data_IF_580088748446
#
_entry.id   IF_580088748446
#
_cell.length_a   1.000
_cell.length_b   1.000
_cell.length_c   1.000
_cell.angle_alpha   90.00
_cell.angle_beta   90.00
_cell.angle_gamma   90.00
#
_symmetry.space_group_name_H-M   'P 1'
#
loop_
_entity.id
_entity.type
_entity.pdbx_description
1 polymer ?
#
# COMPACT_ATOMS: atom_id res chain seq x y z
N UNK A 1 1.99 -7.61 -12.66
CA UNK A 1 1.97 -8.04 -11.05
C UNK A 1 1.90 -7.47 -9.83
N UNK A 2 1.62 -6.09 -9.85
CA UNK A 2 1.67 -4.94 -8.83
C UNK A 2 0.51 -5.18 -8.25
N UNK A 3 -0.84 -5.15 -8.94
CA UNK A 3 -2.10 -4.95 -8.88
C UNK A 3 -2.63 -5.85 -7.35
N UNK A 4 -2.45 -7.41 -8.20
CA UNK A 4 -2.65 -8.45 -7.05
C UNK A 4 -1.65 -8.57 -5.76
N UNK A 5 -0.75 -8.04 -5.69
CA UNK A 5 0.05 -8.16 -4.51
C UNK A 5 -0.85 -6.84 -3.54
N UNK A 6 -1.40 -5.83 -3.67
CA UNK A 6 -2.59 -4.95 -2.83
C UNK A 6 -3.92 -5.84 -2.37
N UNK A 7 -4.40 -6.67 -3.68
CA UNK A 7 -5.77 -7.38 -2.39
C UNK A 7 -5.20 -8.36 -1.30
N UNK A 8 -4.10 -8.74 -1.34
CA UNK A 8 -3.24 -9.24 0.08
C UNK A 8 -3.03 -8.38 1.48
N UNK A 9 -2.98 -7.45 0.99
CA UNK A 9 -3.33 -6.38 1.79
C UNK A 9 -5.38 -6.18 3.21
N UNK A 10 -5.92 -6.73 1.92
CA UNK A 10 -7.53 -6.59 2.87
C UNK A 10 -7.42 -7.61 3.87
N UNK A 11 -6.77 -8.87 3.58
CA UNK A 11 -7.00 -9.59 4.69
C UNK A 11 -5.57 -9.42 5.74
N UNK A 12 -5.11 -8.93 5.71
CA UNK A 12 -3.86 -8.83 6.76
C UNK A 12 -4.61 -7.31 7.61
N UNK A 13 -5.02 -6.33 6.88
CA UNK A 13 -6.23 -5.32 7.61
C UNK A 13 -6.95 -6.53 7.98
N UNK A 14 -7.93 -7.14 8.08
CA UNK A 14 -8.85 -7.90 8.81
C UNK A 14 -8.25 -8.56 10.21
N UNK A 15 -7.06 -9.58 9.60
CA UNK A 15 -6.28 -9.66 10.74
C UNK A 15 -5.68 -8.77 11.76
N UNK A 16 -5.01 -7.57 11.34
CA UNK A 16 -5.08 -6.58 12.19
C UNK A 16 -5.96 -6.44 13.10
N UNK A 17 -6.83 -6.13 12.73
CA UNK A 17 -7.98 -5.03 13.42
C UNK A 17 -8.63 -6.40 14.63
N UNK A 18 -8.98 -7.83 13.79
CA UNK A 18 -9.03 -9.25 14.55
C UNK A 18 -8.29 -9.00 15.79
N UNK A 19 -6.87 -8.22 16.26
CA UNK A 19 -6.07 -8.42 16.89
C UNK A 19 -5.07 -9.56 16.89
N UNK A 20 -5.01 -9.88 15.89
CA UNK A 20 -3.75 -10.29 14.96
C UNK A 20 -2.95 -9.86 14.23
N UNK A 21 -2.00 -9.23 15.06
CA UNK A 21 -1.08 -8.00 14.34
C UNK A 21 -0.21 -8.63 13.56
N UNK A 22 0.17 -8.45 11.87
CA UNK A 22 1.10 -8.66 10.81
C UNK A 22 2.57 -7.78 11.21
N UNK A 23 3.20 -8.19 10.54
CA UNK A 23 4.38 -7.44 10.80
C UNK A 23 4.49 -5.84 9.70
N UNK A 24 4.74 -4.48 10.47
CA UNK A 24 4.05 -3.32 9.58
C UNK A 24 5.19 -2.83 8.40
N UNK A 25 6.54 -3.22 8.78
CA UNK A 25 7.34 -3.17 7.64
C UNK A 25 7.42 -3.28 6.17
N UNK A 26 6.37 -4.23 6.46
CA UNK A 26 6.30 -4.77 4.76
C UNK A 26 5.21 -3.83 4.28
N UNK A 27 3.93 -3.26 4.97
CA UNK A 27 3.20 -2.83 4.02
C UNK A 27 3.73 -0.94 3.93
N UNK A 28 4.40 -0.67 5.02
CA UNK A 28 5.39 0.70 4.68
C UNK A 28 5.99 0.66 3.89
N UNK A 29 7.28 -0.10 3.30
CA UNK A 29 8.54 -0.16 2.43
C UNK A 29 7.01 -0.53 0.82
N UNK A 30 6.33 -0.68 1.24
CA UNK A 30 5.31 -0.51 -0.19
C UNK A 30 4.22 0.53 -0.14
N UNK A 31 4.06 1.03 0.70
CA UNK A 31 3.40 2.48 0.76
C UNK A 31 4.62 3.45 -0.09
N UNK A 32 5.27 3.35 0.33
CA UNK A 32 6.78 4.38 0.29
C UNK A 32 7.38 3.97 -1.23
N UNK A 33 7.40 2.73 -1.57
CA UNK A 33 7.42 2.24 -3.33
C UNK A 33 6.41 2.68 -3.56
N UNK A 34 5.09 2.45 -3.58
CA UNK A 34 3.96 2.92 -4.44
C UNK A 34 3.94 4.58 -4.80
N UNK A 35 4.38 5.21 -3.97
CA UNK A 35 4.43 6.95 -3.77
C UNK A 35 5.15 7.14 -4.57
N UNK A 36 6.64 6.94 -4.45
CA UNK A 36 7.95 6.89 -5.29
C UNK A 36 7.81 6.80 -6.74
N UNK A 37 7.06 5.36 -7.27
CA UNK A 37 6.75 5.31 -8.67
C UNK A 37 5.28 6.03 -9.26
N UNK A 38 4.16 6.76 -8.38
CA UNK A 38 3.34 7.27 -8.95
C UNK A 38 3.76 8.87 -9.00
N UNK A 39 4.31 9.23 -7.76
CA UNK A 39 5.61 10.22 -8.53
C UNK A 39 6.07 10.56 -9.53
N UNK A 40 6.89 9.33 -9.46
CA UNK A 40 8.15 9.23 -10.87
C UNK A 40 7.04 9.66 -12.51
N UNK A 41 5.88 8.78 -12.18
CA UNK A 41 4.84 8.99 -13.33
C UNK A 41 3.95 9.85 -13.67
N UNK A 42 3.94 10.71 -12.58
CA UNK A 42 3.21 12.12 -12.81
C UNK A 42 4.20 13.07 -13.12
N UNK A 43 5.55 13.20 -12.46
CA UNK A 43 6.39 13.79 -12.83
C UNK A 43 6.99 13.87 -13.93
N UNK A 44 6.73 12.71 -14.94
CA UNK A 44 7.58 12.49 -16.14
C UNK A 44 6.97 13.71 -17.19
N UNK A 45 7.32 14.23 -18.32
CA UNK A 45 7.27 14.76 -18.74
C UNK A 45 6.11 14.60 -20.04
N UNK A 46 5.91 13.24 -20.13
CA UNK A 46 4.75 12.58 -20.50
C UNK A 46 4.49 11.50 -19.83
N UNK A 47 3.52 12.04 -18.93
CA UNK A 47 2.81 11.28 -17.74
C UNK A 47 2.65 9.58 -18.40
N UNK A 48 3.20 8.76 -17.20
CA UNK A 48 3.03 7.51 -17.27
C UNK A 48 1.78 6.82 -16.74
N UNK A 49 0.87 6.79 -17.20
CA UNK A 49 -0.41 7.28 -16.63
C UNK A 49 -0.75 5.52 -15.91
N UNK A 50 -0.22 4.40 -16.81
CA UNK A 50 0.29 2.92 -16.51
C UNK A 50 0.83 2.70 -15.00
N UNK A 51 1.76 3.65 -15.00
CA UNK A 51 2.55 3.32 -13.54
C UNK A 51 1.87 3.78 -12.88
N UNK A 52 1.15 5.07 -12.88
CA UNK A 52 -0.03 5.59 -11.80
C UNK A 52 -0.90 4.72 -10.80
N UNK A 53 -1.79 4.63 -12.27
CA UNK A 53 -2.79 3.53 -12.03
C UNK A 53 -2.42 2.23 -11.42
N UNK A 54 -0.88 1.69 -11.62
CA UNK A 54 -1.07 0.34 -11.02
C UNK A 54 0.11 0.69 -9.69
N UNK A 55 0.17 1.75 -9.10
CA UNK A 55 0.61 1.88 -7.64
C UNK A 55 -0.92 2.84 -6.58
N UNK A 56 -1.65 3.56 -7.57
CA UNK A 56 -2.37 4.10 -6.42
C UNK A 56 -2.87 3.48 -5.46
N UNK A 57 -3.44 2.15 -6.18
CA UNK A 57 -3.99 1.20 -5.22
C UNK A 57 -3.31 0.97 -4.12
N UNK A 58 -2.20 0.85 -4.11
CA UNK A 58 -0.71 -0.02 -3.48
C UNK A 58 -0.45 1.54 -1.86
N UNK A 59 -0.46 2.44 -2.56
CA UNK A 59 -0.93 3.97 -1.75
C UNK A 59 -1.20 3.39 -0.39
N UNK A 60 -2.93 3.44 -0.76
CA UNK A 60 -3.96 3.35 0.12
C UNK A 60 -3.92 2.17 1.20
N UNK A 61 -3.78 1.15 0.25
CA UNK A 61 -3.85 -0.76 1.19
C UNK A 61 -2.62 -0.73 1.74
N UNK A 62 -1.24 -0.48 1.36
CA UNK A 62 -0.04 -0.23 2.11
C UNK A 62 -0.49 0.81 3.09
N UNK A 63 -0.90 2.17 3.22
CA UNK A 63 -1.11 2.98 4.40
C UNK A 63 -2.27 2.43 5.33
N UNK A 64 -2.94 1.78 4.92
CA UNK A 64 -4.32 1.29 5.67
C UNK A 64 -4.13 0.22 6.58
N UNK A 65 -3.13 -1.04 5.81
CA UNK A 65 -2.21 -2.13 6.16
C UNK A 65 -1.38 -1.61 7.33
N UNK A 66 -0.57 -0.80 7.35
CA UNK A 66 0.38 -0.39 8.31
C UNK A 66 -0.18 0.51 9.55
N UNK A 67 -1.16 1.13 9.11
CA UNK A 67 -1.44 2.20 9.93
C UNK A 67 -2.18 0.69 11.20
N UNK A 68 -3.11 -0.49 10.66
CA UNK A 68 -4.12 -1.12 11.44
C UNK A 68 -2.99 -1.64 11.77
N UNK A 69 -1.52 -2.52 11.49
CA UNK A 69 -0.67 -3.27 12.52
C UNK A 69 -0.11 -2.12 13.27
N UNK A 70 0.29 -0.43 13.08
CA UNK A 70 0.52 -0.13 14.18
C UNK A 70 0.01 0.25 15.37
N UNK A 71 -1.49 0.77 15.05
CA UNK A 71 -2.28 1.23 15.85
C UNK A 71 -3.27 0.40 16.25
N UNK A 72 -3.93 0.35 17.83
CA UNK A 72 -4.57 -0.80 18.07
C UNK A 72 -5.59 0.13 18.36
N UNK A 73 -6.98 -0.37 17.82
CA UNK A 73 -8.40 0.26 18.08
C UNK A 73 -8.73 -0.67 18.77
N UNK A 74 -8.62 -0.13 20.19
CA UNK A 74 -9.49 -1.16 21.50
C UNK A 74 -10.91 -0.48 21.34
#
# INVERSE_FOLDING_TARGET
MSVLMYVSYIPQIISNLSGSKGNPIQPLVAFINCTIWTAYGLLKKEKDWPIVWANIPGIFLGAATFITAVFSFS
#
